data_IF_972022489057
#
_entry.id   IF_972022489057
#
_cell.length_a   1.000
_cell.length_b   1.000
_cell.length_c   1.000
_cell.angle_alpha   90.00
_cell.angle_beta   90.00
_cell.angle_gamma   90.00
#
_symmetry.space_group_name_H-M   'P 1'
#
loop_
_entity.id
_entity.type
_entity.pdbx_description
1 polymer ?
#
# COMPACT_ATOMS: atom_id res chain seq x y z
N UNK A 1 12.12 -20.83 16.95
CA UNK A 1 12.71 -20.20 16.05
C UNK A 1 13.94 -21.54 15.77
N UNK A 2 14.93 -22.24 15.99
CA UNK A 2 15.60 -23.20 15.86
C UNK A 2 15.50 -23.95 14.46
N UNK A 3 13.98 -24.30 14.07
CA UNK A 3 13.79 -25.10 12.75
C UNK A 3 13.37 -23.85 11.75
N UNK A 4 12.98 -23.05 11.63
CA UNK A 4 13.10 -21.58 10.62
C UNK A 4 14.43 -21.64 10.58
N UNK A 5 15.34 -21.20 11.02
CA UNK A 5 16.85 -20.90 11.15
C UNK A 5 17.38 -22.55 9.63
N UNK A 6 17.04 -23.51 10.52
CA UNK A 6 17.35 -24.36 9.58
C UNK A 6 16.73 -24.61 8.14
N UNK A 7 15.50 -24.49 8.21
CA UNK A 7 14.92 -24.43 6.51
C UNK A 7 15.33 -23.22 6.02
N UNK A 8 15.02 -21.89 6.97
CA UNK A 8 15.76 -20.65 5.67
C UNK A 8 17.08 -20.88 5.65
N UNK A 9 17.88 -21.59 6.02
CA UNK A 9 19.30 -21.64 5.84
C UNK A 9 19.56 -22.50 4.58
N UNK A 10 18.90 -23.38 4.32
CA UNK A 10 18.50 -24.26 3.45
C UNK A 10 17.92 -24.01 1.81
N UNK A 11 17.11 -23.14 2.27
CA UNK A 11 16.06 -22.75 1.28
C UNK A 11 16.94 -21.93 -0.27
N UNK A 12 16.66 -22.31 -1.47
CA UNK A 12 17.04 -21.61 -2.37
C UNK A 12 16.44 -21.01 -2.95
N UNK A 13 14.91 -20.83 -2.60
CA UNK A 13 13.75 -20.17 -3.31
C UNK A 13 12.77 -19.96 -2.23
N UNK A 14 12.95 -18.50 -1.76
CA UNK A 14 11.82 -18.10 -0.54
C UNK A 14 10.80 -17.11 -1.32
N UNK A 15 9.48 -17.30 -0.64
CA UNK A 15 8.44 -16.71 -1.14
C UNK A 15 8.28 -15.79 0.27
N UNK A 16 7.89 -14.74 0.21
CA UNK A 16 7.36 -13.96 1.92
C UNK A 16 6.26 -12.93 1.53
N UNK A 17 5.70 -14.02 1.99
CA UNK A 17 3.29 -13.19 1.70
C UNK A 17 3.02 -12.08 2.92
N UNK A 18 2.89 -11.40 2.70
CA UNK A 18 2.49 -9.87 3.51
C UNK A 18 1.39 -9.67 3.46
N UNK A 19 0.85 -9.20 4.61
CA UNK A 19 -0.37 -8.26 4.38
C UNK A 19 -0.25 -7.01 5.11
N UNK A 20 -1.64 -6.27 5.64
CA UNK A 20 -1.99 -5.17 6.03
C UNK A 20 -1.03 -4.92 7.56
N UNK A 21 -1.46 -6.19 8.27
CA UNK A 21 0.06 -6.38 9.50
C UNK A 21 1.23 -6.09 9.66
N UNK A 22 2.02 -6.26 8.51
CA UNK A 22 3.72 -5.61 8.26
C UNK A 22 3.69 -3.74 8.55
N UNK A 23 2.48 -3.14 8.07
CA UNK A 23 2.08 -1.66 7.34
C UNK A 23 1.78 -1.02 9.11
N UNK A 24 1.58 -1.61 10.08
CA UNK A 24 1.10 -1.17 10.85
C UNK A 24 2.12 -0.29 11.83
N UNK A 25 3.45 -0.51 12.10
CA UNK A 25 3.98 0.09 12.53
C UNK A 25 4.47 1.07 11.92
N UNK A 26 4.32 0.82 10.26
CA UNK A 26 4.25 2.83 9.66
C UNK A 26 3.02 3.68 10.03
N UNK A 27 2.37 3.18 10.94
CA UNK A 27 1.21 3.88 11.50
C UNK A 27 0.20 3.99 10.34
N UNK A 28 0.25 2.88 9.55
CA UNK A 28 -0.96 2.38 8.62
C UNK A 28 -1.95 2.03 9.56
N UNK A 29 -3.43 2.47 9.01
CA UNK A 29 -4.38 2.16 9.71
C UNK A 29 -4.90 0.65 9.13
N UNK A 30 -5.20 0.02 9.17
CA UNK A 30 -5.69 -1.54 9.09
C UNK A 30 -6.93 -1.72 8.06
N UNK A 31 -7.91 -0.47 8.98
CA UNK A 31 -9.65 -0.60 8.54
C UNK A 31 -9.85 -0.23 7.41
N UNK A 32 -10.70 -0.65 6.64
CA UNK A 32 -12.10 -0.15 5.51
C UNK A 32 -12.38 0.43 5.88
N UNK A 33 -13.29 0.78 7.00
CA UNK A 33 -13.48 1.77 8.20
C UNK A 33 -12.54 3.17 8.51
N UNK A 34 -12.58 4.00 8.64
CA UNK A 34 -11.92 5.22 9.00
C UNK A 34 -12.80 6.11 9.05
N UNK A 35 -13.38 6.14 10.21
CA UNK A 35 -13.80 8.13 11.16
C UNK A 35 -13.34 8.80 10.37
N UNK A 36 -13.47 9.31 9.56
CA UNK A 36 -12.81 10.77 8.97
C UNK A 36 -13.88 11.64 9.36
N UNK A 37 -13.62 13.24 10.12
CA UNK A 37 -14.02 14.01 10.19
C UNK A 37 -14.35 14.60 8.47
N UNK A 38 -16.02 14.55 8.46
CA UNK A 38 -16.79 15.48 7.19
C UNK A 38 -16.57 16.93 7.26
N UNK A 39 -16.53 17.46 6.44
CA UNK A 39 -16.21 19.09 6.15
C UNK A 39 -17.60 19.90 7.20
N UNK A 40 -18.18 19.15 7.64
CA UNK A 40 -19.11 19.90 8.79
C UNK A 40 -18.91 19.26 10.39
N UNK A 41 -17.64 19.14 10.49
CA UNK A 41 -17.10 18.32 12.06
C UNK A 41 -17.41 17.54 12.15
N UNK A 42 -18.60 16.46 11.44
CA UNK A 42 -19.20 15.31 12.34
C UNK A 42 -18.32 14.13 11.51
N UNK A 43 -18.08 13.05 12.70
CA UNK A 43 -17.37 11.82 12.05
C UNK A 43 -18.10 11.02 10.49
N UNK A 44 -17.21 10.82 9.86
CA UNK A 44 -18.20 10.02 8.85
C UNK A 44 -17.63 8.57 8.74
N UNK A 45 -17.69 7.22 8.75
CA UNK A 45 -17.27 6.25 8.37
C UNK A 45 -17.16 6.28 6.85
N UNK A 46 -16.55 6.21 6.49
CA UNK A 46 -16.16 6.19 5.23
C UNK A 46 -15.81 4.35 4.98
N UNK A 47 -17.03 4.11 4.91
CA UNK A 47 -17.19 2.96 4.12
C UNK A 47 -17.40 2.87 3.05
N UNK A 48 -16.70 2.23 1.92
CA UNK A 48 -16.72 2.17 1.03
C UNK A 48 -17.25 0.63 0.54
N UNK A 49 -18.65 0.77 0.53
CA UNK A 49 -19.46 -0.69 0.61
C UNK A 49 -19.86 -0.19 -0.70
N UNK A 50 -20.06 0.62 -1.61
CA UNK A 50 -20.45 1.01 -3.09
C UNK A 50 -19.79 0.90 -4.23
N UNK A 51 -20.38 0.21 -5.00
CA UNK A 51 -19.16 -0.44 -6.47
C UNK A 51 -19.13 1.29 -6.92
N UNK A 52 -18.15 0.93 -7.90
CA UNK A 52 -17.54 2.18 -8.63
C UNK A 52 -18.39 2.74 -9.34
N UNK A 53 -19.08 2.21 -10.17
CA UNK A 53 -20.06 2.40 -11.05
C UNK A 53 -20.81 2.99 -10.66
N UNK A 54 -21.29 2.83 -9.40
CA UNK A 54 -22.04 3.80 -8.44
C UNK A 54 -22.41 5.08 -8.15
N UNK A 55 -20.88 5.48 -7.62
CA UNK A 55 -20.52 7.00 -7.29
C UNK A 55 -19.03 6.65 -7.19
N UNK A 56 -18.59 6.83 -8.68
CA UNK A 56 -17.17 6.87 -8.50
C UNK A 56 -16.34 8.21 -7.91
N UNK A 57 -17.11 9.39 -7.77
CA UNK A 57 -16.76 10.56 -7.25
C UNK A 57 -16.26 9.99 -5.59
N UNK A 58 -16.91 9.56 -4.87
CA UNK A 58 -17.07 9.26 -3.88
C UNK A 58 -15.69 7.94 -3.57
N UNK A 59 -15.90 7.07 -4.33
CA UNK A 59 -14.74 6.01 -4.52
C UNK A 59 -13.07 7.26 -4.86
N UNK A 60 -13.08 7.83 -5.71
CA UNK A 60 -11.77 8.66 -6.17
C UNK A 60 -11.81 9.71 -4.56
N UNK A 61 -12.90 10.23 -3.77
CA UNK A 61 -12.01 10.62 -2.58
C UNK A 61 -11.56 10.17 -1.87
N UNK A 62 -12.19 8.60 -1.37
CA UNK A 62 -11.69 7.63 -0.27
C UNK A 62 -10.55 7.20 -0.99
N UNK A 63 -9.33 7.06 -2.24
CA UNK A 63 -8.67 6.85 -2.47
C UNK A 63 -7.59 7.90 -2.89
N UNK A 64 -8.26 8.82 -3.22
CA UNK A 64 -6.97 9.82 -2.94
C UNK A 64 -6.92 10.54 -1.00
N UNK A 65 -7.62 10.35 -0.64
CA UNK A 65 -7.40 10.21 0.93
C UNK A 65 -6.15 9.66 1.49
N UNK A 66 -6.44 8.03 0.99
CA UNK A 66 -5.37 6.91 1.05
C UNK A 66 -4.20 7.20 0.47
N UNK A 67 -4.36 7.81 -0.26
CA UNK A 67 -2.91 8.38 -1.15
C UNK A 67 -2.09 9.61 -0.78
N UNK A 68 -2.90 10.08 0.31
CA UNK A 68 -2.83 11.64 0.34
C UNK A 68 -1.85 11.24 2.15
N UNK A 69 -2.73 10.21 2.98
CA UNK A 69 -1.73 9.64 4.02
C UNK A 69 -0.76 8.69 3.48
N UNK A 70 -0.65 8.06 2.54
CA UNK A 70 0.45 6.94 2.16
C UNK A 70 1.65 8.28 1.87
N UNK A 71 1.82 8.94 1.42
CA UNK A 71 2.70 9.99 1.06
C UNK A 71 3.53 10.33 1.89
N UNK A 72 3.03 10.44 3.31
CA UNK A 72 3.55 10.63 4.74
C UNK A 72 4.27 9.43 5.22
N UNK A 73 3.51 8.84 4.74
CA UNK A 73 4.33 7.21 5.47
C UNK A 73 5.41 6.74 5.43
N UNK A 74 6.17 6.29 6.02
CA UNK A 74 7.49 5.56 5.63
C UNK A 74 7.73 4.11 6.32
N UNK A 75 8.63 3.49 5.30
CA UNK A 75 8.50 1.85 6.10
C UNK A 75 9.23 1.63 6.89
N UNK A 76 8.98 0.70 7.93
CA UNK A 76 8.92 0.68 9.16
C UNK A 76 9.97 -0.95 8.76
N UNK A 77 11.03 -0.94 10.43
CA UNK A 77 11.65 -1.86 10.52
C UNK A 77 11.25 -3.00 9.51
N UNK A 78 10.18 -3.66 9.81
CA UNK A 78 9.53 -5.01 9.24
C UNK A 78 9.88 -4.62 7.66
N UNK A 79 9.64 -3.96 6.81
CA UNK A 79 10.01 -3.63 5.49
C UNK A 79 10.85 -3.60 4.99
N UNK A 80 12.33 -2.85 5.90
CA UNK A 80 13.48 -2.57 5.26
C UNK A 80 14.12 -3.72 5.77
N UNK A 81 14.05 -4.92 6.94
CA UNK A 81 15.15 -6.48 7.10
C UNK A 81 14.14 -7.16 5.87
N UNK A 82 12.96 -7.03 5.37
CA UNK A 82 12.63 -7.58 4.23
C UNK A 82 13.18 -7.43 3.06
N UNK A 83 13.54 -6.03 2.76
CA UNK A 83 14.39 -5.15 1.40
C UNK A 83 15.89 -5.71 1.29
N UNK A 84 16.31 -5.49 2.82
CA UNK A 84 17.74 -6.09 3.11
C UNK A 84 17.92 -7.68 2.61
N UNK A 85 17.56 -8.47 3.47
CA UNK A 85 17.33 -9.86 3.50
C UNK A 85 17.21 -10.17 1.94
N UNK A 86 16.03 -9.58 0.93
CA UNK A 86 15.80 -10.02 -0.30
C UNK A 86 17.55 -9.39 -1.34
N UNK A 87 17.98 -8.50 -0.84
CA UNK A 87 19.16 -7.92 -1.20
C UNK A 87 20.19 -9.23 -1.27
N UNK A 88 20.38 -9.13 0.53
CA UNK A 88 21.41 -10.19 1.00
C UNK A 88 21.56 -11.25 0.06
N UNK A 89 20.30 -11.93 -0.11
CA UNK A 89 20.19 -13.39 -0.71
C UNK A 89 19.96 -13.01 -1.92
N UNK A 90 19.78 -12.54 -2.89
CA UNK A 90 20.59 -12.30 -4.49
C UNK A 90 21.69 -12.05 -4.83
N UNK A 91 22.44 -11.26 -3.92
CA UNK A 91 23.88 -11.52 -3.97
C UNK A 91 24.54 -12.77 -3.33
N UNK A 92 23.94 -13.65 -3.23
CA UNK A 92 24.45 -14.67 -2.64
C UNK A 92 23.79 -15.93 -3.81
N UNK A 93 23.53 -15.11 -4.86
CA UNK A 93 22.66 -16.20 -6.01
C UNK A 93 21.34 -16.85 -5.34
N UNK A 94 20.54 -16.80 -4.11
CA UNK A 94 19.51 -17.47 -3.49
C UNK A 94 18.33 -16.54 -4.62
N UNK A 95 17.22 -16.89 -4.78
CA UNK A 95 15.98 -16.41 -4.75
C UNK A 95 15.01 -15.84 -4.00
N UNK A 96 14.47 -14.63 -3.27
CA UNK A 96 13.93 -14.28 -2.73
C UNK A 96 12.35 -13.52 -3.80
N UNK A 97 11.30 -14.02 -3.39
CA UNK A 97 10.06 -12.65 -4.06
C UNK A 97 9.00 -12.54 -2.68
N UNK A 98 8.81 -11.24 -2.89
CA UNK A 98 8.08 -10.38 -2.02
C UNK A 98 6.61 -10.25 -2.55
N UNK A 99 5.34 -11.13 -1.83
CA UNK A 99 4.37 -11.16 -2.52
C UNK A 99 3.14 -10.29 -1.56
N UNK A 100 2.81 -8.99 -1.68
CA UNK A 100 1.98 -8.11 -1.00
C UNK A 100 1.05 -8.09 -1.30
N UNK A 101 -0.30 -8.21 -0.53
CA UNK A 101 -1.37 -7.96 -0.78
C UNK A 101 -1.59 -6.24 -0.71
N UNK A 102 -0.95 -5.28 0.09
CA UNK A 102 -0.68 -3.89 0.64
C UNK A 102 -0.70 -3.29 -0.54
N UNK A 103 -1.33 -2.00 -0.95
CA UNK A 103 -1.62 -1.59 -2.05
C UNK A 103 -0.85 0.00 -1.77
N UNK A 104 0.18 0.29 -0.54
CA UNK A 104 0.49 0.93 0.08
C UNK A 104 2.13 1.83 0.01
N UNK A 105 2.72 1.19 -1.39
CA UNK A 105 3.75 1.60 -1.95
C UNK A 105 5.44 0.92 -0.29
N UNK A 106 4.82 0.92 0.39
CA UNK A 106 5.68 0.54 1.52
C UNK A 106 7.15 -0.20 1.42
N UNK A 107 7.12 -1.41 0.43
CA UNK A 107 8.17 -2.61 0.56
C UNK A 107 8.38 -1.82 -0.76
N UNK A 108 8.37 -0.86 -1.78
CA UNK A 108 8.95 -0.56 -2.78
C UNK A 108 9.69 0.29 -2.29
N UNK A 109 8.96 1.39 -1.10
CA UNK A 109 9.88 2.43 -0.97
C UNK A 109 11.18 2.09 0.27
N UNK A 110 10.70 0.71 0.59
CA UNK A 110 11.81 -0.06 1.45
C UNK A 110 12.96 -0.83 0.37
N UNK A 111 12.95 -0.30 -0.63
CA UNK A 111 14.15 -0.95 -2.14
C UNK A 111 13.68 -2.66 -2.10
N UNK A 112 12.58 -2.84 -1.70
CA UNK A 112 12.33 -4.33 -2.23
C UNK A 112 12.30 -4.60 -3.71
N UNK A 113 12.93 -5.38 -4.04
CA UNK A 113 12.91 -5.29 -6.12
C UNK A 113 12.08 -6.46 -6.63
N UNK A 114 12.73 -7.82 -5.96
CA UNK A 114 11.35 -8.43 -6.68
C UNK A 114 10.10 -8.50 -5.84
N UNK A 115 9.50 -7.98 -6.21
CA UNK A 115 8.11 -7.75 -5.55
C UNK A 115 7.02 -8.01 -6.06
N UNK A 116 5.78 -8.72 -6.19
CA UNK A 116 4.65 -8.83 -6.35
C UNK A 116 3.15 -8.04 -5.53
N UNK A 117 2.82 -7.16 -6.43
CA UNK A 117 1.59 -6.66 -5.76
C UNK A 117 0.19 -7.15 -6.41
N UNK A 118 -0.05 -8.22 -5.29
CA UNK A 118 -1.46 -8.91 -6.25
C UNK A 118 -3.17 -8.07 -5.95
N UNK A 119 -3.02 -7.08 -5.56
CA UNK A 119 -3.82 -6.08 -5.13
C UNK A 119 -3.84 -4.75 -5.48
N UNK A 120 -2.54 -4.96 -6.55
CA UNK A 120 -2.32 -3.43 -7.16
C UNK A 120 -1.53 -2.03 -6.54
N UNK A 121 -1.22 -1.52 -6.90
CA UNK A 121 -0.82 -0.12 -5.58
C UNK A 121 -1.93 1.17 -5.95
N UNK A 122 -1.96 1.95 -4.98
CA UNK A 122 -2.91 3.31 -4.68
C UNK A 122 -2.30 4.46 -5.82
N UNK A 123 -0.97 3.90 -6.28
CA UNK A 123 -0.11 4.80 -7.44
C UNK A 123 -0.45 4.42 -8.81
N UNK A 124 -1.30 3.81 -9.21
CA UNK A 124 -1.91 3.21 -10.83
C UNK A 124 -2.85 3.58 -10.82
N UNK A 125 -3.45 3.88 -12.25
CA UNK A 125 -4.60 4.46 -12.42
C UNK A 125 -5.33 3.35 -13.68
N UNK A 126 -6.39 3.08 -13.87
CA UNK A 126 -6.47 2.19 -14.92
C UNK A 126 -8.08 2.36 -15.35
N UNK A 127 -7.78 2.77 -16.64
CA UNK A 127 -9.33 3.46 -17.40
C UNK A 127 -10.07 2.54 -17.49
N UNK A 128 -11.26 2.84 -17.29
CA UNK A 128 -12.57 2.01 -17.34
C UNK A 128 -13.13 1.51 -19.08
N UNK A 129 -12.74 2.36 -19.94
CA UNK A 129 -12.85 2.37 -21.50
C UNK A 129 -12.05 1.45 -22.11
N UNK A 130 -10.91 2.09 -21.95
CA UNK A 130 -9.80 1.13 -22.93
C UNK A 130 -8.95 0.76 -22.38
N UNK A 131 -8.64 0.33 -20.61
CA UNK A 131 -7.96 -0.33 -19.72
C UNK A 131 -6.89 -0.25 -19.47
N UNK A 132 -6.61 0.90 -20.29
CA UNK A 132 -4.95 1.58 -19.87
C UNK A 132 -4.69 1.89 -18.92
N UNK A 133 -3.48 1.08 -18.63
CA UNK A 133 -2.66 1.53 -16.89
C UNK A 133 -1.70 2.40 -17.24
N UNK A 134 -1.69 3.37 -16.06
CA UNK A 134 -0.66 4.40 -15.58
C UNK A 134 -0.53 4.62 -14.53
N UNK A 135 0.97 4.98 -14.32
CA UNK A 135 1.38 5.33 -13.08
C UNK A 135 0.99 6.87 -12.51
N UNK A 136 0.10 7.29 -11.75
CA UNK A 136 0.12 8.61 -11.24
C UNK A 136 0.76 9.29 -10.03
N UNK A 137 1.32 9.54 -9.77
CA UNK A 137 2.27 10.10 -8.44
C UNK A 137 1.21 11.77 -7.91
N UNK A 138 0.89 12.19 -8.60
CA UNK A 138 0.04 13.71 -8.52
C UNK A 138 -0.93 13.93 -7.23
N UNK A 139 -0.58 15.37 -6.88
CA UNK A 139 -1.42 15.16 -5.52
C UNK A 139 -2.34 17.01 -6.14
N UNK A 140 -3.16 17.29 -6.13
CA UNK A 140 -4.71 15.68 -6.22
C UNK A 140 -4.08 14.72 -7.69
N UNK A 141 -4.71 13.69 -7.17
CA UNK A 141 -4.68 13.04 -8.41
C UNK A 141 -5.20 13.27 -9.68
N UNK A 142 -6.45 14.07 -9.58
CA UNK A 142 -6.55 15.29 -11.08
C UNK A 142 -7.34 16.31 -10.38
N UNK A 143 -7.66 17.24 -10.72
CA UNK A 143 -7.99 18.76 -10.90
C UNK A 143 -9.53 19.05 -9.63
N UNK A 144 -10.23 18.28 -9.97
CA UNK A 144 -11.17 17.35 -9.93
C UNK A 144 -11.63 17.72 -8.22
N UNK A 145 -10.60 17.08 -7.73
CA UNK A 145 -10.13 17.10 -6.06
C UNK A 145 -9.60 17.46 -5.59
N UNK A 146 -8.56 18.86 -6.12
CA UNK A 146 -8.39 20.04 -5.15
C UNK A 146 -9.00 20.20 -3.85
N UNK A 147 -8.52 20.28 -2.92
CA UNK A 147 -8.90 21.09 -1.65
C UNK A 147 -10.12 19.95 -0.89
N UNK A 148 -10.17 18.68 -1.34
CA UNK A 148 -10.78 17.41 -1.33
C UNK A 148 -10.27 16.11 -0.77
N UNK A 149 -10.55 15.37 0.39
CA UNK A 149 -9.85 14.56 0.98
C UNK A 149 -8.66 14.46 1.31
N UNK A 150 -8.07 15.65 1.53
CA UNK A 150 -6.37 16.00 2.35
C UNK A 150 -6.80 15.25 3.89
N UNK A 151 -5.97 13.68 4.20
CA UNK A 151 -5.95 13.72 5.52
C UNK A 151 -5.85 15.24 6.66
N UNK A 152 -6.14 14.79 7.58
CA UNK A 152 -6.12 15.88 8.91
C UNK A 152 -4.70 15.92 9.67
N UNK A 153 -3.48 16.85 9.50
CA UNK A 153 -2.84 16.95 9.85
C UNK A 153 -2.20 15.52 11.14
N UNK A 154 -2.72 15.64 11.79
CA UNK A 154 -2.66 14.74 12.86
C UNK A 154 -3.14 12.92 12.69
N UNK A 155 -3.53 12.82 11.02
CA UNK A 155 -3.60 11.13 10.64
C UNK A 155 -2.34 10.45 10.04
#
# INVERSE_FOLDING_TARGET
MADFRKCFANAKHIAIISGAGVSVESRVQLSEEQEVIGENGKPRTWRLRRPFARNPSQVWKFYHYRREVMKSKEPNPGHLAIAQCEARLRDQGLRVVVITQNIDELHRKAGTKNLLEIHWTLFETRCTSCGNVAENFKSPICPALAGKGAPEPET
#
